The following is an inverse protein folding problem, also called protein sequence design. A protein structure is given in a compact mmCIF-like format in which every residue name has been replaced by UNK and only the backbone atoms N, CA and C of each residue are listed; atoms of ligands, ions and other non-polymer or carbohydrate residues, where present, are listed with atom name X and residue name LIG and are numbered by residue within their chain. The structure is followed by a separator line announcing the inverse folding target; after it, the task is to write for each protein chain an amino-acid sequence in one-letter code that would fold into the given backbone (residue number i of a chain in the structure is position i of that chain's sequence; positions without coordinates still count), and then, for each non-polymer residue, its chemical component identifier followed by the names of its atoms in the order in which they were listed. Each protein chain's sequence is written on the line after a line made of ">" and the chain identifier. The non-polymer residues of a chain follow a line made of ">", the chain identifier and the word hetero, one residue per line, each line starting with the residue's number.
data_IF_622228119154
#
_entry.id   IF_622228119154
#
_cell.length_a   1.000
_cell.length_b   1.000
_cell.length_c   1.000
_cell.angle_alpha   90.00
_cell.angle_beta   90.00
_cell.angle_gamma   90.00
#
_symmetry.space_group_name_H-M   'P 1'
#
loop_
_entity.id
_entity.type
_entity.pdbx_description
1 polymer ?
#
# COMPACT_ATOMS: atom_id res chain seq x y z
N UNK A 1 4.12 4.41 17.09
CA UNK A 1 3.18 4.57 16.77
C UNK A 1 2.82 3.91 14.94
N UNK A 2 4.27 4.06 13.73
CA UNK A 2 4.29 2.86 13.23
C UNK A 2 4.70 2.08 13.03
N UNK A 3 5.65 1.62 14.12
CA UNK A 3 5.85 0.02 14.08
C UNK A 3 4.62 -0.64 14.83
N UNK A 4 4.01 -0.50 15.54
CA UNK A 4 2.29 -1.06 16.31
C UNK A 4 1.71 -1.67 14.89
N UNK A 5 1.69 -0.03 14.16
CA UNK A 5 0.83 -0.31 12.98
C UNK A 5 1.03 -1.30 11.97
N UNK A 6 2.70 -1.08 11.80
CA UNK A 6 2.70 -2.04 10.68
C UNK A 6 2.91 -3.78 11.54
N UNK A 7 3.10 -4.19 12.20
CA UNK A 7 3.24 -5.34 12.64
C UNK A 7 1.57 -5.91 12.67
N UNK A 8 0.17 -4.76 12.94
CA UNK A 8 -0.46 -5.54 12.55
C UNK A 8 -1.32 -5.51 11.03
N UNK A 9 -0.78 -4.51 9.91
CA UNK A 9 -1.20 -4.57 9.30
C UNK A 9 -0.31 -5.40 7.87
N UNK A 10 1.08 -5.64 8.44
CA UNK A 10 1.85 -6.77 7.88
C UNK A 10 1.46 -7.88 7.91
N UNK A 11 0.80 -8.27 9.07
CA UNK A 11 0.05 -10.11 9.04
C UNK A 11 -0.94 -10.71 7.81
N UNK A 12 -1.37 -8.90 7.78
CA UNK A 12 -2.69 -9.10 6.60
C UNK A 12 -1.70 -8.99 4.83
N UNK A 13 -1.59 -7.91 4.58
CA UNK A 13 -1.47 -7.65 3.54
C UNK A 13 -0.57 -8.94 2.92
N UNK A 14 -0.71 -8.94 1.08
CA UNK A 14 0.04 -10.30 0.85
C UNK A 14 1.34 -10.13 0.23
N UNK A 15 1.71 -11.42 0.30
CA UNK A 15 2.88 -12.10 -0.26
C UNK A 15 3.62 -10.74 -1.28
N UNK A 16 3.29 -11.06 -1.97
CA UNK A 16 3.24 -10.25 -3.37
C UNK A 16 3.17 -8.80 -3.60
N UNK A 17 3.12 -8.20 -2.42
CA UNK A 17 3.20 -6.65 -2.20
C UNK A 17 4.65 -6.76 -1.68
N UNK A 18 5.43 -5.30 -2.30
CA UNK A 18 6.83 -4.98 -1.71
C UNK A 18 6.68 -4.07 -1.14
N UNK A 19 6.01 -2.68 -1.96
CA UNK A 19 5.98 -1.49 -1.64
C UNK A 19 5.72 -1.13 0.15
N UNK A 20 6.44 -0.41 0.55
CA UNK A 20 6.55 -0.01 2.05
C UNK A 20 6.04 -1.18 2.73
N UNK A 21 7.07 -2.27 2.58
CA UNK A 21 7.69 -3.38 3.29
C UNK A 21 8.52 -3.66 3.66
N UNK A 22 9.36 -3.80 5.05
CA UNK A 22 10.64 -3.93 5.35
C UNK A 22 11.05 -4.92 5.19
N UNK A 23 12.18 -5.11 4.50
CA UNK A 23 12.92 -5.60 4.10
C UNK A 23 12.79 -6.45 2.67
N UNK A 24 11.63 -5.92 1.76
CA UNK A 24 11.21 -5.97 0.41
C UNK A 24 11.43 -4.91 -0.51
N UNK A 25 12.32 -5.43 -1.40
CA UNK A 25 12.89 -4.53 -2.63
C UNK A 25 11.85 -4.78 -3.86
N UNK A 26 11.46 -3.90 -4.45
CA UNK A 26 10.90 -3.82 -5.83
C UNK A 26 11.87 -4.70 -6.71
N UNK A 27 13.31 -4.51 -6.51
CA UNK A 27 14.40 -5.28 -7.69
C UNK A 27 13.63 -7.17 -7.42
N UNK A 28 12.67 -7.12 -6.58
CA UNK A 28 12.74 -8.79 -7.03
C UNK A 28 11.60 -9.17 -7.57
N UNK A 29 10.52 -8.17 -7.54
CA UNK A 29 9.47 -8.12 -8.94
C UNK A 29 9.78 -7.73 -10.01
N UNK A 30 10.34 -7.00 -10.04
CA UNK A 30 11.59 -6.53 -11.43
C UNK A 30 11.59 -7.85 -12.10
N UNK A 31 12.81 -8.32 -11.26
CA UNK A 31 13.54 -10.17 -11.60
C UNK A 31 12.37 -10.68 -11.73
N UNK A 32 11.41 -11.20 -11.16
CA UNK A 32 10.76 -12.07 -11.57
C UNK A 32 9.39 -11.74 -12.75
N UNK A 33 9.23 -10.47 -12.65
CA UNK A 33 8.60 -10.17 -13.77
C UNK A 33 8.98 -10.62 -15.24
N UNK A 34 10.43 -10.09 -15.55
CA UNK A 34 11.49 -10.64 -16.59
C UNK A 34 11.56 -12.00 -16.32
N UNK A 35 11.55 -12.86 -15.62
CA UNK A 35 11.97 -14.39 -15.38
C UNK A 35 10.50 -15.02 -16.45
N UNK A 36 9.23 -14.28 -15.90
CA UNK A 36 8.04 -14.84 -16.42
C UNK A 36 8.21 -14.60 -18.06
N UNK A 37 8.91 -13.28 -18.53
CA UNK A 37 8.66 -13.28 -19.77
C UNK A 37 9.88 -13.68 -20.77
N UNK A 38 10.96 -13.96 -19.98
CA UNK A 38 11.88 -15.02 -20.62
C UNK A 38 11.12 -16.46 -20.85
N UNK A 39 10.46 -16.34 -19.77
CA UNK A 39 9.99 -17.94 -20.02
C UNK A 39 9.20 -18.09 -20.83
N UNK A 40 8.21 -17.05 -21.27
CA UNK A 40 6.90 -17.15 -21.97
C UNK A 40 7.54 -17.24 -23.81
N UNK A 41 8.78 -16.72 -23.86
CA UNK A 41 9.57 -16.73 -25.14
C UNK A 41 9.98 -18.18 -25.67
N UNK A 42 10.71 -18.58 -24.12
CA UNK A 42 11.28 -19.47 -24.51
C UNK A 42 10.29 -21.05 -25.16
N UNK A 43 9.46 -21.11 -24.69
CA UNK A 43 8.01 -22.04 -24.21
C UNK A 43 7.35 -21.61 -25.30
N UNK A 44 7.01 -20.66 -26.33
CA UNK A 44 6.32 -20.22 -27.51
C UNK A 44 4.86 -19.89 -27.00
N UNK A 45 4.85 -19.74 -25.94
CA UNK A 45 3.83 -19.44 -24.85
C UNK A 45 2.95 -17.96 -25.04
N UNK A 46 1.89 -17.94 -25.25
CA UNK A 46 0.82 -16.43 -25.32
C UNK A 46 1.17 -15.65 -23.42
N UNK A 47 1.80 -14.40 -23.43
CA UNK A 47 1.74 -13.81 -22.54
C UNK A 47 0.83 -12.44 -22.70
N UNK A 48 0.19 -12.05 -21.74
CA UNK A 48 -0.93 -10.64 -21.32
C UNK A 48 -0.06 -10.02 -19.97
N UNK A 49 0.51 -8.92 -20.14
CA UNK A 49 0.49 -8.15 -19.17
C UNK A 49 -0.29 -6.57 -19.15
N UNK A 50 -0.42 -6.42 -17.87
CA UNK A 50 -1.14 -5.04 -17.53
C UNK A 50 -0.80 -4.40 -16.52
N UNK A 51 -0.86 -3.16 -16.55
CA UNK A 51 -0.17 -2.22 -15.95
C UNK A 51 -0.99 -1.46 -15.59
N UNK A 52 -1.29 -0.97 -14.11
CA UNK A 52 -2.36 -0.34 -13.42
C UNK A 52 -1.63 0.54 -12.65
N UNK A 53 -2.20 1.90 -13.16
CA UNK A 53 -1.42 3.16 -11.94
C UNK A 53 -2.83 3.93 -11.61
N UNK A 54 -2.46 4.21 -10.45
CA UNK A 54 -3.56 5.48 -9.78
C UNK A 54 -3.15 6.67 -9.98
N UNK A 55 -3.76 7.32 -10.74
CA UNK A 55 -3.48 9.03 -10.70
C UNK A 55 -3.88 9.39 -9.09
N UNK A 56 -2.84 9.87 -8.18
CA UNK A 56 -2.68 10.38 -7.07
C UNK A 56 -3.41 10.16 -5.83
N UNK A 57 -2.88 8.67 -5.86
CA UNK A 57 -3.15 7.34 -5.33
C UNK A 57 -3.45 7.97 -3.52
N UNK A 58 -2.58 8.60 -3.49
CA UNK A 58 -2.62 9.18 -2.10
C UNK A 58 -3.50 10.06 -1.49
N UNK A 59 -4.46 11.07 -2.56
CA UNK A 59 -5.22 12.18 -2.55
C UNK A 59 -6.38 11.71 -2.51
N UNK A 60 -6.24 10.90 -3.74
CA UNK A 60 -7.85 10.23 -3.97
C UNK A 60 -8.31 9.15 -3.07
N UNK A 61 -7.56 9.19 -1.43
CA UNK A 61 -8.17 7.79 -0.68
C UNK A 61 -9.40 8.44 0.09
N UNK A 62 -10.69 8.27 0.18
CA UNK A 62 -11.01 8.37 0.76
C UNK A 62 -11.03 8.07 2.47
N UNK A 63 -11.08 9.05 2.91
CA UNK A 63 -10.48 9.40 4.82
C UNK A 63 -11.26 8.30 5.40
N UNK A 64 -12.71 8.18 5.50
CA UNK A 64 -13.78 7.26 6.36
C UNK A 64 -13.53 5.43 5.77
N UNK A 65 -13.37 5.42 4.72
CA UNK A 65 -13.10 3.81 4.31
C UNK A 65 -11.41 3.58 4.46
N UNK A 66 -10.23 4.49 4.77
CA UNK A 66 -9.24 4.33 5.35
C UNK A 66 -9.32 3.80 6.47
N UNK A 67 -10.07 4.28 7.58
CA UNK A 67 -10.44 4.37 8.40
C UNK A 67 -10.45 2.59 9.38
N UNK A 68 -12.09 2.74 8.46
CA UNK A 68 -12.47 1.18 8.35
C UNK A 68 -11.76 -0.04 8.11
N UNK A 69 -10.75 0.44 7.15
CA UNK A 69 -9.83 -0.54 6.78
C UNK A 69 -8.56 -0.66 8.03
N UNK A 70 -8.29 0.35 8.58
CA UNK A 70 -7.11 0.35 9.45
C UNK A 70 -7.89 -0.42 10.88
N UNK A 71 -8.96 -0.41 11.08
CA UNK A 71 -9.67 -1.51 12.18
C UNK A 71 -9.75 -2.79 11.83
N UNK A 72 -10.20 -3.06 10.67
CA UNK A 72 -10.11 -4.39 10.42
C UNK A 72 -8.78 -5.00 10.02
N UNK A 73 -7.82 -4.18 9.99
CA UNK A 73 -6.63 -4.73 9.84
C UNK A 73 -5.71 -4.62 11.52
N UNK A 74 -7.11 -4.58 12.24
CA UNK A 74 -6.21 -4.40 13.63
C UNK A 74 -5.62 -3.75 14.35
N UNK A 75 -5.10 -2.01 13.76
CA UNK A 75 -5.07 -1.35 14.26
C UNK A 75 -6.38 -0.26 15.51
N UNK A 76 -5.46 -0.47 16.23
CA UNK A 76 -5.83 0.15 17.65
C UNK A 76 -6.62 1.68 17.51
N UNK A 77 -7.81 1.80 18.34
CA UNK A 77 -8.46 2.75 17.96
C UNK A 77 -7.48 4.44 18.05
N UNK A 78 -6.73 4.02 19.11
CA UNK A 78 -6.32 5.34 19.85
C UNK A 78 -5.23 5.57 18.64
N UNK A 79 -4.52 4.63 17.64
CA UNK A 79 -3.93 5.68 16.90
C UNK A 79 -4.42 5.72 15.60
N UNK A 80 -6.10 4.83 15.69
CA UNK A 80 -6.39 6.27 13.94
C UNK A 80 -7.07 7.14 15.04
N UNK A 81 -7.20 7.66 15.97
CA UNK A 81 -7.63 8.80 16.74
C UNK A 81 -6.45 9.76 15.97
N UNK A 82 -5.35 9.60 16.56
CA UNK A 82 -3.92 10.55 16.42
C UNK A 82 -3.96 10.87 15.13
N UNK A 83 -4.35 9.76 13.98
CA UNK A 83 -3.77 10.29 12.25
C UNK A 83 -5.19 10.86 11.93
N UNK A 84 -6.80 10.98 12.54
CA UNK A 84 -7.31 11.64 12.24
C UNK A 84 -7.62 13.11 12.79
N UNK A 85 -6.54 13.45 14.20
CA UNK A 85 -6.50 14.48 14.29
C UNK A 85 -5.64 15.40 14.01
N UNK A 86 -4.36 14.47 13.15
CA UNK A 86 -3.14 15.08 12.46
C UNK A 86 -4.06 15.47 10.86
N UNK A 87 -4.54 14.94 10.48
CA UNK A 87 -5.49 15.66 9.07
C UNK A 87 -6.24 16.48 9.33
N UNK A 88 -7.09 16.85 10.60
CA UNK A 88 -7.89 17.70 11.14
C UNK A 88 -7.02 19.32 11.45
N UNK A 89 -6.06 18.97 12.08
CA UNK A 89 -5.10 20.33 12.46
C UNK A 89 -4.55 20.89 11.34
N UNK A 90 -4.72 20.45 10.04
CA UNK A 90 -3.74 20.71 8.63
C UNK A 90 -4.99 22.21 8.09
N UNK A 91 -6.23 21.87 8.20
CA UNK A 91 -7.15 23.03 7.83
C UNK A 91 -7.40 24.05 8.78
N UNK A 92 -6.77 24.46 9.62
CA UNK A 92 -7.04 25.74 10.01
C UNK A 92 -6.07 26.60 10.16
N UNK A 93 -5.05 26.67 8.77
CA UNK A 93 -4.32 28.09 8.66
C UNK A 93 -4.26 28.52 7.76
N UNK A 94 -5.74 28.07 6.82
CA UNK A 94 -6.20 29.44 5.78
C UNK A 94 -6.84 29.92 5.64
N UNK A 95 -6.87 31.36 5.25
CA UNK A 95 -7.55 32.73 5.44
C UNK A 95 -7.66 33.25 6.68
N UNK A 96 -6.31 33.98 7.14
CA UNK A 96 -6.89 35.24 7.64
C UNK A 96 -6.03 36.48 6.35
#
# INVERSE_FOLDING_TARGET
>A
MLKQMKDSVNVQLRDQQVSFRMDRSCTNQITTLRIIVEQSIRWDSSLYINFIYYEKAFASVDKRNLRNLLRHYGVLEKIINIIRKSHDGVNKNTFT
#
